data_IF_619657340256
#
_entry.id   IF_619657340256
#
_cell.length_a   1.000
_cell.length_b   1.000
_cell.length_c   1.000
_cell.angle_alpha   90.00
_cell.angle_beta   90.00
_cell.angle_gamma   90.00
#
_symmetry.space_group_name_H-M   'P 1'
#
loop_
_entity.id
_entity.type
_entity.pdbx_description
1 polymer ?
#
# COMPACT_ATOMS: atom_id res chain seq x y z
N UNK A 1 28.50 26.36 3.99
CA UNK A 1 28.41 25.27 4.77
C UNK A 1 29.47 24.35 3.90
N UNK A 2 30.72 24.11 4.66
CA UNK A 2 31.74 23.42 3.85
C UNK A 2 30.94 21.83 3.96
N UNK A 3 31.23 21.13 2.82
CA UNK A 3 30.38 19.60 3.31
C UNK A 3 31.40 19.36 3.94
N UNK A 4 30.91 18.16 4.99
CA UNK A 4 31.24 17.70 5.84
C UNK A 4 32.33 16.64 5.37
N UNK A 5 33.82 17.14 5.83
CA UNK A 5 34.59 16.24 5.72
C UNK A 5 34.64 15.01 6.24
N UNK A 6 34.62 13.39 5.37
CA UNK A 6 34.25 12.69 6.15
C UNK A 6 35.79 12.27 6.89
N UNK A 7 36.17 12.35 7.73
CA UNK A 7 37.47 12.45 8.63
C UNK A 7 37.56 10.47 8.59
N UNK A 8 38.97 10.16 7.38
CA UNK A 8 39.26 9.16 7.16
C UNK A 8 37.98 7.87 7.07
N UNK A 9 37.33 7.92 6.21
CA UNK A 9 36.04 7.57 5.57
C UNK A 9 35.58 7.84 3.93
N UNK A 10 35.86 7.45 2.94
CA UNK A 10 35.21 7.20 2.23
C UNK A 10 33.39 7.23 2.14
N UNK A 11 33.29 8.31 1.10
CA UNK A 11 31.59 8.31 0.77
C UNK A 11 30.80 7.01 0.64
N UNK A 12 30.94 6.28 -0.54
CA UNK A 12 30.79 4.79 -0.66
C UNK A 12 31.10 3.98 0.94
N UNK A 13 32.30 3.65 1.50
CA UNK A 13 32.30 3.10 3.14
C UNK A 13 31.20 3.62 3.99
N UNK A 14 30.63 4.32 3.85
CA UNK A 14 29.81 5.56 4.82
C UNK A 14 28.90 4.93 4.83
N UNK A 15 28.61 4.61 2.99
CA UNK A 15 26.45 4.21 2.53
C UNK A 15 26.77 2.44 2.68
N UNK A 16 28.16 2.01 2.46
CA UNK A 16 27.73 0.61 2.74
C UNK A 16 27.75 0.06 4.12
N UNK A 17 28.20 1.23 5.15
CA UNK A 17 28.14 0.78 6.30
C UNK A 17 26.45 0.69 7.01
N UNK A 18 25.98 2.16 6.04
CA UNK A 18 24.76 2.26 6.53
C UNK A 18 23.91 1.39 6.37
N UNK A 19 24.25 0.38 4.98
CA UNK A 19 23.09 -0.71 4.16
C UNK A 19 23.61 -1.36 5.06
N UNK A 20 24.73 -1.96 5.49
CA UNK A 20 24.69 -2.86 6.58
C UNK A 20 23.98 -3.05 7.85
N UNK A 21 23.83 -1.90 8.36
CA UNK A 21 23.63 -1.48 9.95
C UNK A 21 21.88 -1.83 9.75
N UNK A 22 21.59 -1.14 8.36
CA UNK A 22 20.02 -0.80 8.43
C UNK A 22 19.56 -2.44 7.76
N UNK A 23 19.91 -3.35 7.19
CA UNK A 23 19.64 -4.90 6.67
C UNK A 23 19.21 -5.25 7.96
N UNK A 24 19.36 -5.32 9.36
CA UNK A 24 18.86 -6.38 9.97
C UNK A 24 17.52 -5.56 10.45
N UNK A 25 16.48 -4.26 9.68
CA UNK A 25 15.44 -4.09 9.60
C UNK A 25 14.67 -5.42 9.03
N UNK A 26 14.02 -6.34 9.56
CA UNK A 26 13.18 -7.40 8.92
C UNK A 26 11.74 -6.57 8.56
N UNK A 27 11.46 -6.88 7.36
CA UNK A 27 10.27 -6.25 6.75
C UNK A 27 10.23 -4.47 6.10
N UNK A 28 11.24 -3.84 6.30
CA UNK A 28 11.52 -2.84 5.53
C UNK A 28 12.02 -2.68 4.53
N UNK A 29 11.51 -2.18 3.38
CA UNK A 29 12.22 -1.91 2.06
C UNK A 29 13.31 -0.97 1.93
N UNK A 30 14.29 -1.00 2.18
CA UNK A 30 15.79 0.28 2.35
C UNK A 30 16.55 0.67 1.39
N UNK A 31 16.12 1.60 0.53
CA UNK A 31 16.99 2.68 -0.18
C UNK A 31 17.51 3.63 -0.08
N UNK A 32 18.48 3.62 -0.13
CA UNK A 32 20.18 4.56 0.06
C UNK A 32 20.42 5.04 -1.02
N UNK A 33 20.19 6.75 -1.44
CA UNK A 33 20.32 7.74 -2.20
C UNK A 33 20.52 9.09 -1.75
N UNK A 34 21.20 9.74 -2.71
CA UNK A 34 20.85 11.02 -2.65
C UNK A 34 19.87 11.87 -3.14
N UNK A 35 19.67 13.00 -2.30
CA UNK A 35 18.11 13.63 -2.33
C UNK A 35 18.02 14.32 -3.93
N UNK A 36 19.18 14.56 -4.67
CA UNK A 36 19.03 15.44 -6.08
C UNK A 36 18.79 13.94 -7.01
N UNK A 37 19.86 12.79 -6.76
CA UNK A 37 19.71 12.05 -7.57
C UNK A 37 18.12 11.25 -7.65
N UNK A 38 17.69 10.72 -6.27
CA UNK A 38 16.50 10.20 -6.22
C UNK A 38 14.98 11.11 -6.88
N UNK A 39 15.54 12.86 -7.30
CA UNK A 39 14.34 13.38 -7.97
C UNK A 39 14.82 13.41 -8.84
N UNK A 40 16.03 13.17 -9.78
CA UNK A 40 15.94 12.89 -11.22
C UNK A 40 15.66 11.65 -11.53
N UNK A 41 16.09 10.58 -10.76
CA UNK A 41 15.73 9.25 -11.13
C UNK A 41 13.81 8.94 -10.68
N UNK A 42 13.54 9.65 -9.93
CA UNK A 42 11.98 9.69 -9.77
C UNK A 42 11.19 10.32 -11.20
N UNK A 43 11.44 11.32 -11.56
CA UNK A 43 11.17 12.18 -13.11
C UNK A 43 11.31 11.17 -14.23
N UNK A 44 12.72 10.15 -14.41
CA UNK A 44 13.00 9.93 -15.43
C UNK A 44 12.50 8.28 -15.10
N UNK A 45 12.58 7.84 -14.33
CA UNK A 45 11.74 6.03 -14.07
C UNK A 45 10.52 6.31 -13.44
N UNK A 46 10.34 7.15 -12.36
CA UNK A 46 9.05 6.99 -11.99
C UNK A 46 9.09 6.05 -10.33
N UNK A 47 10.27 6.11 -10.40
CA UNK A 47 11.26 4.97 -8.63
C UNK A 47 12.30 6.28 -8.34
N UNK A 48 12.42 6.03 -7.06
CA UNK A 48 13.82 6.76 -6.58
C UNK A 48 14.88 6.06 -6.64
N UNK A 49 15.40 4.87 -7.76
CA UNK A 49 16.59 4.35 -8.10
C UNK A 49 16.94 4.13 -9.48
N UNK A 50 17.99 3.74 -9.07
CA UNK A 50 18.95 4.54 -11.11
C UNK A 50 18.35 2.96 -11.82
N UNK A 51 18.01 2.14 -11.21
CA UNK A 51 17.27 0.96 -12.32
C UNK A 51 16.11 0.79 -11.92
N UNK A 52 15.07 0.74 -12.77
CA UNK A 52 13.62 0.47 -12.72
C UNK A 52 13.24 -0.89 -13.56
N UNK A 53 13.08 -1.95 -13.38
CA UNK A 53 12.37 -3.27 -14.42
C UNK A 53 11.16 -2.86 -14.32
N UNK A 54 10.24 -2.66 -14.79
CA UNK A 54 8.50 -3.02 -15.40
C UNK A 54 8.21 -3.66 -15.49
N UNK A 55 7.32 -4.74 -14.85
CA UNK A 55 6.40 -5.38 -15.51
C UNK A 55 5.12 -5.11 -15.87
N UNK A 56 4.40 -5.74 -16.60
CA UNK A 56 3.26 -4.93 -17.34
C UNK A 56 2.42 -6.12 -17.37
N UNK A 57 1.16 -6.29 -17.09
CA UNK A 57 0.10 -7.29 -16.80
C UNK A 57 -0.65 -6.98 -16.00
N UNK A 58 -1.89 -8.02 -16.29
CA UNK A 58 -3.50 -8.03 -15.81
C UNK A 58 -3.65 -8.74 -13.97
N UNK A 59 -2.33 -9.60 -13.91
CA UNK A 59 -2.24 -10.33 -12.87
C UNK A 59 -1.48 -10.18 -11.81
N UNK A 60 -1.58 -9.13 -11.17
CA UNK A 60 -1.09 -8.04 -9.44
C UNK A 60 0.47 -9.58 -9.05
N UNK A 61 -0.87 -10.49 -8.63
CA UNK A 61 -0.10 -11.90 -8.07
C UNK A 61 0.84 -12.38 -9.38
N UNK A 62 0.39 -13.00 -10.19
CA UNK A 62 2.01 -13.47 -11.34
C UNK A 62 2.52 -12.51 -11.00
N UNK A 63 2.61 -11.13 -11.36
CA UNK A 63 3.29 -10.18 -11.66
C UNK A 63 4.06 -10.18 -10.77
N UNK A 64 3.98 -10.05 -9.22
CA UNK A 64 4.81 -9.95 -7.79
C UNK A 64 5.47 -11.05 -7.65
N UNK A 65 4.82 -12.56 -8.31
CA UNK A 65 5.56 -14.07 -8.42
C UNK A 65 7.37 -13.30 -9.15
N UNK A 66 6.45 -13.51 -10.53
CA UNK A 66 7.57 -13.26 -11.48
C UNK A 66 8.54 -11.96 -11.39
N UNK A 67 8.43 -10.77 -10.43
CA UNK A 67 9.45 -9.90 -9.91
C UNK A 67 10.44 -10.39 -8.77
N UNK A 68 10.03 -11.27 -8.18
CA UNK A 68 10.49 -12.03 -6.69
C UNK A 68 11.75 -12.92 -7.71
N UNK A 69 11.21 -13.82 -9.00
CA UNK A 69 11.75 -14.47 -9.25
C UNK A 69 13.04 -14.03 -10.30
N UNK A 70 12.70 -13.00 -10.85
CA UNK A 70 13.54 -11.74 -11.36
C UNK A 70 14.96 -11.46 -10.48
N UNK A 71 14.13 -10.49 -9.14
CA UNK A 71 14.98 -10.25 -7.83
C UNK A 71 16.30 -11.52 -7.58
N UNK A 72 15.53 -12.84 -7.71
CA UNK A 72 16.15 -14.07 -6.91
C UNK A 72 17.77 -14.22 -8.34
N UNK A 73 17.39 -13.74 -9.38
CA UNK A 73 18.30 -13.92 -10.75
C UNK A 73 19.21 -12.48 -10.35
N UNK A 74 18.70 -11.32 -10.00
CA UNK A 74 19.39 -10.26 -10.58
C UNK A 74 20.58 -9.72 -9.12
N UNK A 75 20.42 -11.00 -7.58
CA UNK A 75 21.39 -10.16 -6.61
C UNK A 75 22.57 -11.04 -6.57
N UNK A 76 22.95 -11.97 -7.43
CA UNK A 76 24.21 -12.57 -7.47
C UNK A 76 24.95 -11.57 -8.54
N UNK A 77 24.50 -10.38 -9.08
CA UNK A 77 24.72 -9.52 -10.18
C UNK A 77 25.69 -8.95 -9.48
N UNK A 78 27.50 -8.66 -9.34
CA UNK A 78 28.01 -7.39 -9.26
C UNK A 78 28.17 -6.18 -9.33
N UNK A 79 27.95 -5.27 -8.57
CA UNK A 79 27.11 -4.11 -8.16
C UNK A 79 25.97 -3.79 -8.15
N UNK A 80 25.09 -4.55 -7.95
CA UNK A 80 23.78 -4.26 -7.82
C UNK A 80 23.60 -3.78 -6.24
N UNK A 81 22.78 -2.79 -5.94
CA UNK A 81 22.58 -2.48 -4.08
C UNK A 81 20.99 -2.02 -3.95
N UNK A 82 20.56 -2.01 -3.32
CA UNK A 82 19.31 -1.70 -2.58
C UNK A 82 17.97 -2.59 -3.60
N UNK A 83 18.19 -3.51 -3.86
CA UNK A 83 17.44 -4.40 -4.78
C UNK A 83 16.34 -4.80 -4.23
N UNK A 84 15.01 -4.24 -4.81
CA UNK A 84 13.82 -4.14 -4.05
C UNK A 84 12.34 -4.82 -5.35
N UNK A 85 11.26 -5.47 -4.65
CA UNK A 85 10.29 -5.49 -5.46
C UNK A 85 9.69 -4.89 -4.89
N UNK A 86 8.57 -3.81 -5.82
CA UNK A 86 7.73 -3.57 -5.11
C UNK A 86 5.95 -4.24 -4.54
N UNK A 87 5.95 -3.89 -3.59
CA UNK A 87 5.46 -4.79 -2.32
C UNK A 87 3.98 -4.63 -2.43
N UNK A 88 3.48 -5.81 -3.13
CA UNK A 88 1.96 -6.04 -2.92
C UNK A 88 1.43 -6.45 -1.58
N UNK A 89 1.08 -5.65 -1.03
CA UNK A 89 0.71 -6.09 0.55
C UNK A 89 -0.66 -5.89 0.34
N UNK A 90 -1.29 -6.77 0.49
CA UNK A 90 -2.61 -7.19 0.26
C UNK A 90 -3.21 -7.06 2.28
N UNK A 91 -4.31 -5.92 2.21
CA UNK A 91 -4.79 -5.77 3.14
C UNK A 91 -5.99 -6.44 3.45
N UNK A 92 -6.69 -6.88 4.68
CA UNK A 92 -7.86 -7.60 4.92
C UNK A 92 -8.95 -6.48 4.73
N UNK A 93 -9.72 -6.56 3.91
CA UNK A 93 -11.04 -6.27 3.22
C UNK A 93 -11.93 -6.73 3.50
N UNK A 94 -13.21 -6.17 4.36
CA UNK A 94 -14.52 -6.39 4.59
C UNK A 94 -15.65 -5.85 3.78
N UNK A 95 -15.77 -6.57 2.51
CA UNK A 95 -17.01 -6.23 1.64
C UNK A 95 -18.23 -6.81 1.68
N UNK A 96 -18.99 -5.73 2.16
CA UNK A 96 -20.85 -5.76 2.58
C UNK A 96 -21.20 -5.79 0.85
N UNK A 97 -22.01 -6.84 0.56
CA UNK A 97 -23.03 -6.49 -0.52
C UNK A 97 -24.05 -6.86 -0.64
N UNK A 98 -25.38 -5.78 -0.54
CA UNK A 98 -26.40 -5.88 0.07
C UNK A 98 -27.48 -6.66 -1.41
N UNK A 99 -28.06 -7.38 -0.69
CA UNK A 99 -29.02 -8.09 -1.48
C UNK A 99 -30.42 -6.99 -1.63
N UNK A 100 -30.51 -6.39 -2.85
CA UNK A 100 -31.32 -5.40 -3.12
C UNK A 100 -32.63 -6.23 -2.73
N UNK A 101 -32.98 -7.80 -3.50
CA UNK A 101 -34.38 -7.53 -3.93
C UNK A 101 -34.48 -7.82 -1.78
N UNK A 102 -34.14 -8.19 -0.81
CA UNK A 102 -34.30 -8.47 0.33
C UNK A 102 -34.16 -7.65 1.34
N UNK A 103 -33.27 -6.58 0.83
CA UNK A 103 -33.79 -4.74 1.40
C UNK A 103 -35.19 -4.80 0.97
N UNK A 104 -35.56 -4.55 0.12
CA UNK A 104 -36.86 -3.95 -0.65
C UNK A 104 -37.85 -4.62 0.39
N UNK A 105 -37.67 -6.31 0.13
CA UNK A 105 -38.90 -6.90 0.51
C UNK A 105 -38.96 -6.32 2.18
N UNK A 106 -37.83 -5.78 3.09
CA UNK A 106 -37.97 -5.82 4.73
C UNK A 106 -37.83 -4.06 4.51
N UNK A 107 -38.44 -3.19 3.65
CA UNK A 107 -38.59 -1.51 3.71
C UNK A 107 -37.32 -1.37 3.77
N UNK A 108 -36.26 -1.55 3.54
CA UNK A 108 -34.95 -1.02 3.68
C UNK A 108 -34.15 -0.54 2.22
N UNK A 109 -34.33 1.17 2.31
CA UNK A 109 -33.95 1.36 0.79
C UNK A 109 -32.05 1.52 1.13
N UNK A 110 -31.56 1.62 0.47
CA UNK A 110 -30.24 1.57 -0.13
C UNK A 110 -29.46 2.78 0.81
N UNK A 111 -30.20 3.68 0.85
CA UNK A 111 -29.18 5.13 1.02
C UNK A 111 -29.80 4.88 2.93
N UNK A 112 -30.68 4.02 3.97
CA UNK A 112 -30.71 3.58 4.80
C UNK A 112 -29.98 2.67 5.22
N UNK A 113 -29.86 1.49 4.56
CA UNK A 113 -28.88 0.83 4.42
C UNK A 113 -26.70 1.37 4.85
N UNK A 114 -27.06 1.93 3.81
CA UNK A 114 -25.28 2.48 3.21
C UNK A 114 -25.26 3.99 4.80
N UNK A 115 -25.87 4.57 5.40
CA UNK A 115 -25.63 4.85 6.77
C UNK A 115 -25.58 4.30 7.69
N UNK A 116 -26.81 3.38 7.89
CA UNK A 116 -26.47 2.20 8.67
C UNK A 116 -25.35 1.89 9.30
N UNK A 117 -24.69 1.46 7.92
CA UNK A 117 -23.31 1.12 8.08
C UNK A 117 -22.21 2.32 7.93
N UNK A 118 -22.23 2.71 8.04
CA UNK A 118 -21.58 4.28 7.79
C UNK A 118 -20.87 4.48 9.57
N UNK A 119 -22.59 4.84 10.08
CA UNK A 119 -22.64 4.60 11.36
C UNK A 119 -22.13 3.64 12.02
N UNK A 120 -22.40 2.77 11.96
CA UNK A 120 -21.81 1.23 12.92
C UNK A 120 -20.39 0.82 12.56
N UNK A 121 -19.69 0.96 11.38
CA UNK A 121 -18.17 0.60 11.19
C UNK A 121 -17.51 1.99 11.09
N UNK A 122 -17.63 3.14 10.64
CA UNK A 122 -17.24 3.61 10.57
C UNK A 122 -17.28 5.02 11.50
N UNK A 123 -18.35 5.25 12.00
CA UNK A 123 -18.80 6.24 12.99
C UNK A 123 -19.08 7.41 12.23
N UNK A 124 -20.22 8.71 12.36
CA UNK A 124 -20.67 9.79 11.75
C UNK A 124 -20.39 11.16 12.37
N UNK A 125 -19.96 11.87 11.98
CA UNK A 125 -19.43 13.49 12.56
C UNK A 125 -20.45 14.11 12.57
N UNK A 126 -21.19 13.85 13.59
CA UNK A 126 -22.53 14.93 13.83
C UNK A 126 -22.24 16.21 13.82
N UNK A 127 -21.20 17.15 14.90
CA UNK A 127 -20.70 18.36 14.98
C UNK A 127 -19.49 18.10 15.00
N UNK A 128 -18.82 19.68 15.67
CA UNK A 128 -17.50 20.40 15.89
C UNK A 128 -17.73 20.65 17.47
N UNK A 129 -16.74 20.68 17.87
CA UNK A 129 -16.03 21.33 19.26
C UNK A 129 -15.57 22.32 18.99
N UNK A 130 -15.05 23.20 19.58
CA UNK A 130 -13.97 24.43 19.42
C UNK A 130 -13.55 24.23 20.67
N UNK A 131 -12.63 23.97 21.00
CA UNK A 131 -11.59 24.57 22.34
C UNK A 131 -10.01 24.57 21.81
N UNK A 132 -9.98 26.07 22.97
CA UNK A 132 -8.84 26.32 22.60
C UNK A 132 -8.07 26.91 21.32
N UNK A 133 -9.36 27.17 20.45
CA UNK A 133 -8.67 27.52 19.26
C UNK A 133 -8.92 26.24 17.97
N UNK A 134 -9.21 25.47 18.78
CA UNK A 134 -8.99 24.17 17.89
C UNK A 134 -10.40 23.60 17.62
N UNK A 135 -10.41 23.55 16.52
CA UNK A 135 -11.98 22.38 15.73
C UNK A 135 -11.33 20.95 16.11
N UNK A 136 -12.45 20.39 17.10
CA UNK A 136 -12.15 18.72 17.17
C UNK A 136 -13.66 17.60 16.29
N UNK A 137 -13.74 16.96 15.76
CA UNK A 137 -15.23 16.83 15.26
C UNK A 137 -15.73 15.83 16.28
N UNK A 138 -17.06 15.76 16.60
CA UNK A 138 -17.68 14.76 17.48
C UNK A 138 -18.12 14.02 16.82
N UNK A 139 -17.47 12.59 16.54
CA UNK A 139 -18.11 11.70 15.89
C UNK A 139 -18.79 10.54 17.07
N UNK A 140 -20.23 10.27 16.49
CA UNK A 140 -21.01 9.19 16.78
C UNK A 140 -20.83 8.08 16.16
N UNK A 141 -20.61 6.73 16.77
CA UNK A 141 -20.20 5.38 16.26
C UNK A 141 -20.84 4.79 17.40
N UNK A 142 -21.40 3.11 17.06
CA UNK A 142 -21.88 2.21 17.45
C UNK A 142 -20.50 1.52 18.65
N UNK A 143 -21.30 1.13 19.45
CA UNK A 143 -20.54 0.55 20.62
C UNK A 143 -19.82 -0.79 19.81
N UNK A 144 -18.74 -1.24 20.56
CA UNK A 144 -18.22 -2.46 20.21
C UNK A 144 -19.56 -4.11 20.08
N UNK A 145 -18.98 -4.16 18.90
CA UNK A 145 -20.09 -5.76 18.50
C UNK A 145 -19.08 -6.74 18.08
N UNK A 146 -19.69 -8.24 18.36
CA UNK A 146 -18.65 -9.60 18.44
C UNK A 146 -18.30 -9.81 16.89
N UNK A 147 -19.60 -9.57 16.21
CA UNK A 147 -19.11 -10.02 15.04
C UNK A 147 -20.16 -8.88 14.19
N UNK A 148 -20.34 -8.65 12.88
CA UNK A 148 -20.32 -7.50 12.56
C UNK A 148 -21.51 -8.08 11.57
N UNK A 149 -21.99 -9.31 11.37
CA UNK A 149 -23.02 -10.35 10.95
C UNK A 149 -24.29 -10.10 11.97
N UNK A 150 -24.17 -9.93 13.40
CA UNK A 150 -24.75 -9.49 14.47
C UNK A 150 -25.20 -8.30 14.48
N UNK A 151 -24.81 -7.26 13.60
CA UNK A 151 -25.69 -5.93 13.58
C UNK A 151 -27.15 -5.98 12.92
N UNK A 152 -28.21 -5.37 13.72
CA UNK A 152 -29.42 -5.71 13.47
C UNK A 152 -29.67 -4.15 12.94
N UNK A 153 -30.61 -4.39 11.69
CA UNK A 153 -31.20 -2.89 11.28
C UNK A 153 -32.47 -2.94 11.27
N UNK A 154 -32.87 -1.78 12.55
CA UNK A 154 -33.93 -1.51 12.84
C UNK A 154 -35.21 -0.74 11.31
N UNK A 155 -35.96 -1.63 10.97
CA UNK A 155 -36.61 -1.06 10.08
C UNK A 155 -37.74 0.04 10.29
N UNK A 156 -38.65 0.66 9.31
CA UNK A 156 -39.61 1.76 9.99
C UNK A 156 -40.92 1.12 9.99
N UNK A 157 -41.63 -0.34 10.10
CA UNK A 157 -42.37 -0.83 10.76
C UNK A 157 -41.52 -1.58 12.08
N UNK A 158 -40.53 -1.42 12.87
CA UNK A 158 -39.85 -1.59 13.68
C UNK A 158 -39.84 -3.24 13.87
N UNK A 159 -39.86 -3.87 12.64
CA UNK A 159 -38.88 -5.13 12.53
C UNK A 159 -37.62 -5.04 12.98
N UNK A 160 -36.39 -5.96 13.05
CA UNK A 160 -35.47 -5.96 13.29
C UNK A 160 -34.71 -7.23 12.42
N UNK A 161 -33.70 -6.79 11.86
CA UNK A 161 -33.17 -7.70 10.75
C UNK A 161 -31.92 -7.64 10.82
N UNK A 162 -31.40 -8.77 10.88
CA UNK A 162 -29.76 -9.00 11.03
C UNK A 162 -29.28 -8.31 9.69
N UNK A 163 -28.04 -8.19 9.64
CA UNK A 163 -27.40 -7.35 8.54
C UNK A 163 -26.79 -8.79 7.43
N UNK A 164 -27.02 -10.29 8.12
CA UNK A 164 -26.57 -11.46 7.48
C UNK A 164 -27.76 -11.58 6.38
N UNK A 165 -29.08 -11.38 7.05
CA UNK A 165 -30.08 -11.77 6.26
C UNK A 165 -30.47 -10.64 4.78
N UNK A 166 -29.50 -9.67 4.75
CA UNK A 166 -30.13 -8.65 3.68
C UNK A 166 -28.73 -8.41 3.06
N UNK A 167 -27.42 -8.75 3.30
CA UNK A 167 -26.15 -8.23 2.59
C UNK A 167 -25.23 -9.62 2.80
N UNK A 168 -24.62 -9.71 1.64
CA UNK A 168 -23.33 -11.03 1.84
C UNK A 168 -21.78 -10.06 2.52
N UNK A 169 -21.48 -11.00 3.59
CA UNK A 169 -20.05 -9.96 4.19
C UNK A 169 -18.98 -11.31 3.56
N UNK A 170 -18.40 -10.46 3.04
CA UNK A 170 -16.84 -11.29 2.51
C UNK A 170 -15.78 -10.95 3.02
N UNK A 171 -15.16 -11.37 3.51
CA UNK A 171 -14.05 -11.40 4.18
C UNK A 171 -12.92 -11.25 2.99
N UNK A 172 -12.22 -10.44 2.43
CA UNK A 172 -11.22 -10.96 1.57
C UNK A 172 -9.88 -10.47 1.38
N UNK A 173 -9.11 -10.33 0.83
CA UNK A 173 -7.55 -9.42 0.72
C UNK A 173 -7.62 -8.66 -0.23
N UNK A 174 -6.83 -7.45 -0.73
CA UNK A 174 -6.73 -6.76 -1.64
C UNK A 174 -5.75 -5.93 -2.17
N UNK A 175 -5.52 -5.43 -2.84
CA UNK A 175 -3.91 -5.35 -3.17
C UNK A 175 -4.06 -3.37 -2.34
N UNK A 176 -3.15 -3.12 -1.80
CA UNK A 176 -3.07 -1.70 -1.17
C UNK A 176 -3.21 -0.93 -2.21
N UNK A 177 -2.39 -0.94 -3.16
CA UNK A 177 -1.83 0.47 -4.59
C UNK A 177 -2.05 -0.69 -5.63
N UNK A 178 -2.63 -0.15 -6.82
CA UNK A 178 -2.89 -0.74 -8.21
C UNK A 178 -1.83 0.06 -8.48
N UNK A 179 -0.17 0.22 -9.08
CA UNK A 179 0.03 1.16 -10.15
C UNK A 179 0.18 1.35 -11.66
N UNK A 180 -0.29 1.91 -12.51
CA UNK A 180 -0.38 1.79 -13.78
C UNK A 180 0.23 2.68 -14.54
N UNK A 181 0.76 2.48 -15.86
CA UNK A 181 1.37 2.99 -16.36
C UNK A 181 0.82 3.31 -18.37
N UNK A 182 0.95 4.13 -19.22
CA UNK A 182 -0.11 3.63 -20.00
C UNK A 182 -1.28 2.69 -20.26
N UNK A 183 -2.10 3.25 -18.81
CA UNK A 183 -3.50 2.06 -19.06
C UNK A 183 -3.47 0.77 -18.28
N UNK A 184 -2.05 -0.03 -18.51
CA UNK A 184 -1.71 -1.24 -17.66
C UNK A 184 -1.21 -0.91 -16.69
N UNK A 185 -1.58 -2.48 -15.64
CA UNK A 185 -1.10 -2.59 -14.37
C UNK A 185 0.75 -2.43 -14.61
N UNK A 186 1.20 -2.04 -13.66
CA UNK A 186 2.68 -2.32 -13.47
C UNK A 186 2.80 -2.86 -12.12
N UNK A 187 4.12 -2.99 -12.12
CA UNK A 187 4.73 -3.73 -10.67
C UNK A 187 6.60 -3.69 -11.31
N UNK A 188 6.68 -2.74 -9.65
CA UNK A 188 8.24 -2.01 -10.64
C UNK A 188 9.48 -2.99 -9.53
N UNK A 189 10.66 -3.43 -10.36
CA UNK A 189 11.69 -3.69 -9.32
C UNK A 189 13.07 -2.71 -9.62
N UNK A 190 13.21 -2.27 -8.63
CA UNK A 190 14.00 -1.14 -8.27
C UNK A 190 15.49 -1.72 -7.46
N UNK A 191 16.40 -1.00 -7.69
CA UNK A 191 17.56 -1.29 -7.54
C UNK A 191 18.56 0.28 -7.58
N UNK A 192 19.60 -0.19 -7.15
CA UNK A 192 20.88 1.03 -7.16
C UNK A 192 21.83 0.28 -7.70
N UNK A 193 23.13 0.80 -7.86
CA UNK A 193 24.61 0.47 -8.24
C UNK A 193 25.67 0.77 -7.02
N UNK A 194 26.35 -0.32 -6.61
CA UNK A 194 27.22 0.28 -6.05
C UNK A 194 28.69 -0.06 -6.36
N UNK A 195 29.89 0.58 -6.65
CA UNK A 195 31.33 0.15 -7.23
C UNK A 195 31.31 -0.28 -8.63
N UNK A 196 30.13 -0.15 -9.52
CA UNK A 196 30.03 -0.30 -10.49
C UNK A 196 29.30 0.72 -11.73
N UNK A 197 29.93 0.67 -12.78
CA UNK A 197 28.95 1.71 -13.82
C UNK A 197 27.84 1.33 -14.26
N UNK A 198 26.67 2.02 -13.59
CA UNK A 198 25.14 1.61 -14.29
C UNK A 198 25.25 0.71 -15.77
N UNK A 199 25.99 1.41 -16.57
CA UNK A 199 25.61 0.84 -18.13
C UNK A 199 26.08 -1.04 -17.98
N UNK A 200 27.20 -0.79 -17.34
CA UNK A 200 27.77 -2.15 -17.26
C UNK A 200 26.55 -3.37 -16.37
N UNK A 201 26.13 -2.49 -15.64
CA UNK A 201 25.09 -3.53 -14.49
C UNK A 201 23.83 -3.48 -15.53
N UNK A 202 23.46 -2.60 -15.89
CA UNK A 202 21.86 -2.74 -16.88
C UNK A 202 22.85 -3.93 -17.91
N UNK A 203 23.84 -4.09 -18.50
CA UNK A 203 24.33 -4.81 -19.57
C UNK A 203 24.14 -5.97 -18.84
N UNK A 204 24.48 -6.63 -17.69
CA UNK A 204 24.43 -8.12 -17.11
C UNK A 204 22.59 -8.27 -17.26
N UNK A 205 21.86 -7.70 -16.58
CA UNK A 205 20.71 -7.57 -16.10
C UNK A 205 20.18 -8.34 -17.38
N UNK A 206 20.34 -7.79 -18.73
CA UNK A 206 19.90 -8.04 -19.63
C UNK A 206 20.32 -9.16 -20.40
N UNK A 207 21.25 -10.13 -19.71
CA UNK A 207 21.78 -11.64 -19.90
C UNK A 207 21.02 -12.51 -19.62
#
# INVERSE_FOLDING_TARGET
EAPFELKDRSHEEVLNDVRKRLSVLAGANIEIGQPISHRIDAMLSGTQASIAIKLFGTDLNRMFTIGNQIKSACQYIEGIADLNVEQQIERPELKIVPRRELLVRNGITLPEFNEFLAVNLAGETVSQVYEAGRAFNLVVKADKYDDIKDLIIDTQDGRKVPLSDVADIISSAGPNTINRENVQRKIVISANTSGRALSDVVADIKK
#
